data_IF_205660022433
#
_entry.id   IF_205660022433
#
_cell.length_a   1.000
_cell.length_b   1.000
_cell.length_c   1.000
_cell.angle_alpha   90.00
_cell.angle_beta   90.00
_cell.angle_gamma   90.00
#
_symmetry.space_group_name_H-M   'P 1'
#
loop_
_entity.id
_entity.type
_entity.pdbx_description
1 polymer ?
#
# COMPACT_ATOMS: atom_id res chain seq x y z
N UNK A 1 0.10 -16.78 -8.03
CA UNK A 1 0.53 -15.87 -7.04
C UNK A 1 -0.84 -15.67 -6.21
N UNK A 2 -0.55 -16.15 -4.91
CA UNK A 2 -1.73 -16.18 -4.26
C UNK A 2 -2.50 -14.69 -3.95
N UNK A 3 -4.21 -15.64 -3.92
CA UNK A 3 -5.14 -14.25 -3.81
C UNK A 3 -4.80 -13.05 -3.17
N UNK A 4 -4.35 -13.35 -1.80
CA UNK A 4 -4.05 -12.43 -0.89
C UNK A 4 -2.68 -11.23 -0.99
N UNK A 5 -1.83 -12.20 -2.02
CA UNK A 5 -0.77 -11.23 -2.43
C UNK A 5 -0.97 -10.59 -3.87
N UNK A 6 -1.91 -10.61 -4.86
CA UNK A 6 -2.48 -9.94 -5.83
C UNK A 6 -3.28 -8.78 -5.00
N UNK A 7 -3.88 -9.24 -4.33
CA UNK A 7 -4.80 -7.86 -3.15
C UNK A 7 -4.16 -7.27 -2.74
N UNK A 8 -3.42 -7.53 -2.14
CA UNK A 8 -1.95 -6.46 -1.44
C UNK A 8 -1.45 -5.41 -2.75
N UNK A 9 -1.19 -5.84 -3.56
CA UNK A 9 -0.12 -5.29 -4.73
C UNK A 9 -1.58 -4.15 -5.28
N UNK A 10 -2.50 -4.80 -5.12
CA UNK A 10 -3.89 -3.70 -6.08
C UNK A 10 -3.86 -2.93 -5.18
N UNK A 11 -3.85 -3.29 -3.70
CA UNK A 11 -3.85 -1.52 -2.93
C UNK A 11 -2.78 -0.53 -2.92
N UNK A 12 -1.71 -1.59 -3.12
CA UNK A 12 -0.39 -0.59 -3.16
C UNK A 12 -0.33 0.49 -4.56
N UNK A 13 -0.58 -0.30 -5.65
CA UNK A 13 -1.23 0.41 -6.60
C UNK A 13 -2.14 1.66 -6.50
N UNK A 14 -2.89 1.29 -6.07
CA UNK A 14 -4.21 2.10 -5.47
C UNK A 14 -3.81 3.40 -4.51
N UNK A 15 -2.90 2.87 -3.76
CA UNK A 15 -2.35 3.96 -2.90
C UNK A 15 -1.45 5.24 -3.38
N UNK A 16 -0.60 4.24 -4.51
CA UNK A 16 0.89 4.56 -5.01
C UNK A 16 -0.15 6.06 -5.97
N UNK A 17 -1.15 5.87 -6.39
CA UNK A 17 -1.46 6.06 -7.36
C UNK A 17 -2.62 7.48 -6.68
N UNK A 18 -2.95 7.30 -5.68
CA UNK A 18 -3.49 8.02 -5.26
C UNK A 18 -2.57 9.64 -4.21
N UNK A 19 -0.95 9.05 -3.94
CA UNK A 19 -0.28 9.88 -3.51
C UNK A 19 0.29 10.28 -4.83
N UNK A 20 0.36 10.17 -5.74
CA UNK A 20 0.51 11.43 -7.18
C UNK A 20 -0.27 11.75 -7.62
N UNK A 21 -1.58 11.26 -7.58
CA UNK A 21 -2.68 12.68 -7.52
C UNK A 21 -2.56 13.59 -6.56
N UNK A 22 -2.47 12.95 -5.58
CA UNK A 22 -1.95 14.11 -4.40
C UNK A 22 -1.45 15.33 -4.59
N UNK A 23 -0.03 14.83 -5.10
CA UNK A 23 1.39 15.19 -5.28
C UNK A 23 1.32 16.46 -6.59
N UNK A 24 0.84 15.90 -7.80
CA UNK A 24 1.59 16.51 -9.10
C UNK A 24 -0.13 17.27 -9.76
N UNK A 25 -1.31 17.06 -9.15
CA UNK A 25 -2.45 17.78 -9.48
C UNK A 25 -2.83 18.59 -8.60
N UNK A 26 -2.90 19.77 -9.32
CA UNK A 26 -3.64 21.10 -8.42
C UNK A 26 -5.02 20.83 -7.73
N UNK A 27 -5.36 19.94 -6.45
CA UNK A 27 -6.53 19.56 -6.17
C UNK A 27 -6.98 20.93 -4.93
N UNK A 28 -8.30 20.67 -4.51
CA UNK A 28 -8.69 21.78 -3.66
C UNK A 28 -7.55 21.04 -2.22
N UNK A 29 -7.60 21.90 -1.39
CA UNK A 29 -6.59 21.64 -0.07
C UNK A 29 -7.07 20.76 1.03
N UNK A 30 -8.66 20.42 1.12
CA UNK A 30 -9.07 19.57 1.67
C UNK A 30 -9.07 18.40 1.10
N UNK A 31 -9.45 17.62 -0.20
CA UNK A 31 -9.36 16.71 -0.79
C UNK A 31 -8.02 16.43 -1.17
N UNK A 32 -6.77 16.86 -1.66
CA UNK A 32 -5.01 16.59 -1.54
C UNK A 32 -4.73 16.26 -0.29
N UNK A 33 -5.47 16.72 1.04
CA UNK A 33 -5.07 15.99 2.54
C UNK A 33 -6.19 14.71 2.57
N UNK A 34 -7.45 14.93 2.03
CA UNK A 34 -7.90 13.37 2.16
C UNK A 34 -6.71 12.38 1.31
N UNK A 35 -7.06 12.96 0.42
CA UNK A 35 -5.99 11.35 -0.58
C UNK A 35 -4.42 11.57 0.16
N UNK A 36 -3.98 12.19 0.20
CA UNK A 36 -2.82 11.78 1.08
C UNK A 36 -3.00 10.80 2.46
N UNK A 37 -3.78 11.05 2.64
CA UNK A 37 -4.32 10.20 4.15
C UNK A 37 -4.83 8.84 3.70
N UNK A 38 -5.26 9.28 2.69
CA UNK A 38 -5.63 7.71 2.05
C UNK A 38 -4.80 7.25 1.73
N UNK A 39 -3.77 7.26 0.90
CA UNK A 39 -2.49 7.43 0.03
C UNK A 39 -1.89 6.72 1.57
N UNK A 40 -1.54 7.14 2.33
CA UNK A 40 -0.34 6.69 3.42
C UNK A 40 -1.21 5.48 4.13
N UNK A 41 -1.99 5.46 4.17
CA UNK A 41 -2.96 4.32 5.44
C UNK A 41 -2.65 2.95 4.39
N UNK A 42 -3.15 3.15 3.05
CA UNK A 42 -2.71 1.69 1.99
C UNK A 42 -1.38 1.54 2.09
N UNK A 43 -0.64 2.28 1.76
CA UNK A 43 0.84 2.36 1.62
C UNK A 43 1.85 1.46 2.75
N UNK A 44 1.10 1.94 4.06
CA UNK A 44 1.84 1.67 5.48
C UNK A 44 1.19 0.40 5.41
N UNK A 45 -0.23 -0.12 5.59
CA UNK A 45 -1.10 -1.14 5.54
C UNK A 45 -0.18 -2.22 4.51
N UNK A 46 -0.13 -1.77 3.41
CA UNK A 46 0.64 -2.54 2.41
C UNK A 46 2.14 -3.54 2.52
N UNK A 47 2.92 -2.16 3.30
CA UNK A 47 4.57 -2.63 3.63
C UNK A 47 4.32 -3.34 5.01
N UNK A 48 3.61 -3.25 5.56
CA UNK A 48 3.65 -3.92 7.18
C UNK A 48 2.91 -5.37 6.31
N UNK A 49 2.24 -5.81 5.82
CA UNK A 49 1.25 -7.28 5.11
C UNK A 49 2.55 -7.50 3.98
N UNK A 50 3.17 -6.58 3.56
CA UNK A 50 4.28 -7.25 2.55
C UNK A 50 5.74 -8.19 3.36
N UNK A 51 6.28 -7.37 4.60
CA UNK A 51 6.88 -7.78 5.48
C UNK A 51 6.68 -9.06 6.46
N UNK A 52 5.21 -9.21 7.05
CA UNK A 52 4.54 -10.54 7.10
C UNK A 52 4.78 -11.41 6.74
N UNK A 53 4.72 -11.02 5.10
CA UNK A 53 4.49 -12.47 4.34
C UNK A 53 5.82 -12.61 4.24
N UNK A 54 6.94 -11.49 4.03
CA UNK A 54 8.51 -11.73 3.69
C UNK A 54 8.96 -12.56 4.81
N UNK A 55 8.68 -11.92 6.27
CA UNK A 55 9.09 -12.79 7.08
C UNK A 55 8.76 -14.09 7.68
N UNK A 56 6.89 -14.53 6.73
CA UNK A 56 7.08 -15.72 6.75
C UNK A 56 7.63 -16.91 5.95
N UNK A 57 7.78 -16.24 4.58
CA UNK A 57 8.77 -17.10 3.57
C UNK A 57 10.30 -17.06 4.42
N UNK A 58 10.57 -15.88 5.01
CA UNK A 58 12.07 -16.51 5.43
C UNK A 58 12.36 -17.12 6.18
N UNK A 59 11.07 -17.33 7.19
CA UNK A 59 11.11 -18.63 8.52
C UNK A 59 12.00 -19.78 7.80
N UNK A 60 12.96 -19.91 8.29
CA UNK A 60 13.27 -21.41 7.64
C UNK A 60 11.77 -22.49 8.68
N UNK A 61 11.35 -23.38 7.10
CA UNK A 61 10.76 -24.27 8.05
C UNK A 61 11.31 -25.34 8.99
N UNK A 62 10.97 -25.15 9.92
CA UNK A 62 11.24 -26.29 11.23
C UNK A 62 10.46 -27.43 10.81
N UNK A 63 10.85 -28.18 9.52
CA UNK A 63 11.04 -29.83 9.68
C UNK A 63 12.10 -30.15 10.47
#
# INVERSE_FOLDING_TARGET
MSKKLAMYLSMLVIGFTFLFLAIFLDLPEKLKWLFLAIAIILNVTCAIAAMRIGLNEMKPSKK
#
